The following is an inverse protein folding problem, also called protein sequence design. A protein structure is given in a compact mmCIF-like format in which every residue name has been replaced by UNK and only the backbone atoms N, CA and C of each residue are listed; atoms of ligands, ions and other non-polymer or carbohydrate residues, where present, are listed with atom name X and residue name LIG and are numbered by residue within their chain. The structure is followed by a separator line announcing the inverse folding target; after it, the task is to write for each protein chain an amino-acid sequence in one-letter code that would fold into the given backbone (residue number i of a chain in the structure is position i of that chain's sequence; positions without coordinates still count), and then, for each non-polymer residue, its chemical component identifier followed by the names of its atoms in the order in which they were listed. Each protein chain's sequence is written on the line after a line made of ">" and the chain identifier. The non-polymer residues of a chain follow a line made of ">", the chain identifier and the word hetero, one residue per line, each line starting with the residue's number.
data_IF_613867850820
#
_entry.id   IF_613867850820
#
_cell.length_a   1.000
_cell.length_b   1.000
_cell.length_c   1.000
_cell.angle_alpha   90.00
_cell.angle_beta   90.00
_cell.angle_gamma   90.00
#
_symmetry.space_group_name_H-M   'P 1'
#
loop_
_entity.id
_entity.type
_entity.pdbx_description
1 polymer ?
#
# COMPACT_ATOMS: atom_id res chain seq x y z
N UNK A 1 -4.14 -10.15 -15.13
CA UNK A 1 -3.44 -9.23 -15.04
C UNK A 1 -3.07 -9.24 -13.55
N UNK A 2 -1.88 -8.72 -12.82
CA UNK A 2 -2.13 -9.30 -11.54
C UNK A 2 -1.95 -7.82 -10.38
N UNK A 3 -2.44 -7.92 -9.48
CA UNK A 3 -2.27 -6.94 -8.78
C UNK A 3 -1.00 -6.52 -8.17
N UNK A 4 -0.61 -5.24 -8.26
CA UNK A 4 1.27 -5.29 -8.17
C UNK A 4 0.86 -4.96 -6.25
N UNK A 5 -0.14 -4.57 -5.83
CA UNK A 5 0.16 -4.53 -4.07
C UNK A 5 -0.89 -5.76 -4.09
N UNK A 6 -0.72 -6.47 -2.39
CA UNK A 6 -1.64 -7.29 -1.83
C UNK A 6 -1.11 -7.11 -0.35
N UNK A 7 -2.40 -8.03 -0.02
CA UNK A 7 -2.54 -7.80 1.72
C UNK A 7 -0.69 -8.30 2.36
N UNK A 8 -0.21 -7.64 3.27
CA UNK A 8 0.45 -8.18 4.04
C UNK A 8 1.95 -8.25 3.12
N UNK A 9 1.65 -7.48 2.26
CA UNK A 9 2.99 -6.80 1.36
C UNK A 9 3.62 -5.59 2.05
N UNK A 10 4.94 -5.42 2.64
CA UNK A 10 5.62 -4.48 2.85
C UNK A 10 6.02 -3.03 1.59
N UNK A 11 5.61 -2.32 1.89
CA UNK A 11 5.46 -1.44 1.21
C UNK A 11 5.82 0.05 1.79
N UNK A 12 6.48 1.24 1.26
CA UNK A 12 6.62 2.98 1.34
C UNK A 12 5.68 3.67 1.04
N UNK A 13 5.38 4.88 1.68
CA UNK A 13 4.13 5.83 1.39
C UNK A 13 4.96 6.64 0.22
N UNK A 14 4.52 6.90 -0.89
CA UNK A 14 5.15 8.00 -2.23
C UNK A 14 4.54 9.45 -1.57
N UNK A 15 3.69 9.62 -1.45
CA UNK A 15 3.15 10.76 -1.36
C UNK A 15 2.00 11.40 0.09
N UNK A 16 1.47 12.16 0.76
CA UNK A 16 0.87 12.80 1.44
C UNK A 16 1.67 12.92 2.49
N UNK A 17 0.94 13.12 3.98
CA UNK A 17 1.68 13.39 5.24
C UNK A 17 2.54 12.76 5.89
N UNK A 18 2.81 11.17 5.60
CA UNK A 18 3.52 10.45 6.08
C UNK A 18 3.91 9.67 4.99
N UNK A 19 4.60 10.45 4.08
CA UNK A 19 5.35 9.72 2.97
C UNK A 19 6.99 9.65 3.31
N UNK A 20 7.39 8.22 3.13
CA UNK A 20 8.41 7.87 3.57
C UNK A 20 8.37 6.91 4.58
N UNK A 21 7.37 6.74 5.12
CA UNK A 21 7.26 5.57 6.22
C UNK A 21 6.91 3.95 5.68
N UNK A 22 7.38 3.40 6.68
CA UNK A 22 7.48 1.79 5.70
C UNK A 22 6.00 0.94 6.39
N UNK A 23 5.04 0.19 5.98
CA UNK A 23 4.49 -0.65 7.11
C UNK A 23 3.86 -1.58 6.23
N UNK A 24 3.28 -2.87 7.10
CA UNK A 24 2.31 -3.72 6.08
C UNK A 24 0.76 -3.50 5.59
N UNK A 25 0.57 -3.86 4.19
CA UNK A 25 -1.36 -3.66 3.97
C UNK A 25 -1.73 -4.44 4.63
N UNK A 26 -3.12 -3.94 5.09
CA UNK A 26 -4.04 -4.44 5.94
C UNK A 26 -5.13 -4.96 5.33
N UNK A 27 -5.57 -3.96 4.22
CA UNK A 27 -6.25 -4.15 3.12
C UNK A 27 -6.12 -3.73 2.01
N UNK A 28 -6.43 -4.13 0.88
CA UNK A 28 -6.19 -3.60 -0.52
C UNK A 28 -7.85 -3.34 -0.60
N UNK A 29 -8.38 -2.22 -1.01
CA UNK A 29 -9.94 -1.39 -1.75
C UNK A 29 -10.32 -1.46 -2.53
N UNK A 30 -10.75 -2.03 -3.63
CA UNK A 30 -10.96 -1.92 -4.75
C UNK A 30 -11.20 -0.61 -5.54
N UNK A 31 -11.54 0.13 -6.58
CA UNK A 31 -11.36 1.44 -6.97
C UNK A 31 -13.03 1.91 -6.02
N UNK A 32 -13.08 3.09 -5.84
CA UNK A 32 -13.95 4.04 -5.66
C UNK A 32 -14.46 4.35 -6.60
#
# INVERSE_FOLDING_TARGET
>A
MAAKIRREDEVIILAGKDKGSRGKVSQVLPTG
#
